data_IF_271708548087
#
_entry.id   IF_271708548087
#
_cell.length_a   1.000
_cell.length_b   1.000
_cell.length_c   1.000
_cell.angle_alpha   90.00
_cell.angle_beta   90.00
_cell.angle_gamma   90.00
#
_symmetry.space_group_name_H-M   'P 1'
#
loop_
_entity.id
_entity.type
_entity.pdbx_description
1 polymer ?
#
# COMPACT_ATOMS: atom_id res chain seq x y z
N UNK A 1 21.12 5.16 1.78
CA UNK A 1 19.96 5.03 0.99
C UNK A 1 19.88 6.40 -0.20
N UNK A 2 19.05 5.88 -1.15
CA UNK A 2 19.42 7.57 -2.14
C UNK A 2 17.73 7.54 -1.91
N UNK A 3 17.70 8.61 -2.34
CA UNK A 3 16.05 9.33 -2.67
C UNK A 3 16.10 9.61 -4.46
N UNK A 4 15.28 8.74 -5.20
CA UNK A 4 15.41 8.62 -6.10
C UNK A 4 13.77 9.38 -7.40
N UNK A 5 13.39 10.51 -7.85
CA UNK A 5 12.90 11.35 -8.16
C UNK A 5 12.49 11.13 -9.68
N UNK A 6 11.16 10.69 -10.00
CA UNK A 6 10.70 10.79 -11.71
C UNK A 6 11.26 12.32 -12.09
N UNK A 7 11.78 11.89 -13.38
CA UNK A 7 12.28 12.69 -14.18
C UNK A 7 11.39 14.28 -14.43
N UNK A 8 9.89 13.68 -14.35
CA UNK A 8 9.14 14.64 -14.26
C UNK A 8 8.34 15.35 -13.19
N UNK A 9 9.26 14.83 -12.03
CA UNK A 9 9.26 15.90 -10.45
C UNK A 9 10.23 16.43 -11.18
N UNK A 10 11.29 15.95 -11.43
CA UNK A 10 12.92 16.61 -11.28
C UNK A 10 13.29 17.72 -12.18
N UNK A 11 12.55 17.93 -13.57
CA UNK A 11 12.72 19.07 -14.40
C UNK A 11 11.42 20.03 -14.55
N UNK A 12 10.94 19.81 -12.98
CA UNK A 12 9.37 20.60 -12.50
C UNK A 12 9.65 22.03 -11.37
N UNK A 13 9.44 23.08 -11.60
CA UNK A 13 9.88 24.14 -10.64
C UNK A 13 7.70 24.71 -10.33
N UNK A 14 7.42 23.40 -9.23
CA UNK A 14 5.79 24.37 -9.35
C UNK A 14 5.77 23.43 -7.32
N UNK A 15 5.21 24.05 -6.81
CA UNK A 15 4.46 23.77 -5.70
C UNK A 15 3.89 21.91 -5.75
N UNK A 16 3.84 21.23 -6.52
CA UNK A 16 3.27 19.77 -6.53
C UNK A 16 4.83 18.90 -6.65
N UNK A 17 6.06 19.49 -7.50
CA UNK A 17 7.20 19.10 -7.29
C UNK A 17 7.83 19.08 -6.37
N UNK A 18 7.51 20.24 -5.59
CA UNK A 18 8.01 20.39 -4.27
C UNK A 18 7.80 19.64 -3.42
N UNK A 19 6.33 19.42 -3.40
CA UNK A 19 6.09 18.48 -2.69
C UNK A 19 6.20 17.19 -2.47
N UNK A 20 6.29 16.66 -4.18
CA UNK A 20 6.31 15.05 -4.07
C UNK A 20 8.21 14.84 -3.33
N UNK A 21 9.26 15.91 -3.97
CA UNK A 21 10.77 15.90 -3.35
C UNK A 21 10.69 15.62 -1.51
N UNK A 22 9.60 16.32 -1.53
CA UNK A 22 9.59 16.70 0.25
C UNK A 22 8.89 15.45 0.56
N UNK A 23 8.31 14.80 0.05
CA UNK A 23 7.50 13.70 0.43
C UNK A 23 8.82 12.18 0.38
N UNK A 24 9.35 12.58 -0.82
CA UNK A 24 10.43 11.33 -0.68
C UNK A 24 11.76 11.75 0.62
N UNK A 25 11.65 12.53 0.72
CA UNK A 25 12.74 12.94 1.50
C UNK A 25 11.97 12.40 2.77
N UNK A 26 10.85 12.40 3.06
CA UNK A 26 9.74 12.61 4.77
C UNK A 26 10.44 10.75 4.67
N UNK A 27 10.28 9.82 3.70
CA UNK A 27 10.44 8.34 3.87
C UNK A 27 12.00 8.40 3.86
N UNK A 28 12.60 8.90 3.99
CA UNK A 28 14.34 9.17 3.64
C UNK A 28 14.48 9.31 5.49
N UNK A 29 13.57 10.42 5.77
CA UNK A 29 13.78 10.99 7.62
C UNK A 29 13.27 9.52 8.02
N UNK A 30 11.80 8.75 7.95
CA UNK A 30 11.12 7.76 8.40
C UNK A 30 12.15 6.76 8.86
N UNK A 31 12.96 6.52 7.69
CA UNK A 31 14.01 5.33 7.46
C UNK A 31 15.52 5.31 8.81
N UNK A 32 15.67 7.00 8.84
CA UNK A 32 16.48 7.48 9.88
C UNK A 32 15.82 7.48 11.47
N UNK A 33 15.19 7.82 11.24
CA UNK A 33 14.30 7.61 12.51
C UNK A 33 13.91 6.42 13.01
N UNK A 34 14.13 5.52 12.25
CA UNK A 34 13.68 3.76 12.66
C UNK A 34 11.85 4.00 12.71
N UNK A 35 11.50 4.66 12.29
CA UNK A 35 9.63 4.72 12.71
C UNK A 35 8.99 3.44 12.10
N UNK A 36 8.54 2.96 13.37
CA UNK A 36 8.33 1.67 12.97
C UNK A 36 7.37 1.14 12.37
N UNK A 37 6.22 1.98 11.52
CA UNK A 37 5.05 1.09 11.14
C UNK A 37 6.40 1.37 8.95
N UNK A 38 7.30 1.91 9.24
CA UNK A 38 8.00 1.82 8.01
C UNK A 38 8.66 0.83 8.05
N UNK A 39 9.28 0.04 9.16
CA UNK A 39 10.25 -0.97 9.46
C UNK A 39 9.24 -2.41 9.54
N UNK A 40 7.78 -2.20 9.86
CA UNK A 40 7.48 -3.16 9.81
C UNK A 40 6.44 -3.21 7.92
N UNK A 41 6.11 -2.41 7.73
CA UNK A 41 6.22 -2.21 5.94
C UNK A 41 6.92 -2.66 4.97
N UNK A 42 8.38 -2.75 5.64
CA UNK A 42 9.49 -3.38 4.86
C UNK A 42 9.76 -4.56 5.46
N UNK A 43 9.68 -5.14 6.43
CA UNK A 43 9.82 -6.72 6.83
C UNK A 43 9.04 -7.39 6.25
N UNK A 44 7.67 -6.77 6.06
CA UNK A 44 6.47 -7.56 4.95
C UNK A 44 6.67 -7.31 3.65
N UNK A 45 7.23 -6.60 2.60
CA UNK A 45 7.56 -6.44 1.27
C UNK A 45 7.86 -8.23 0.99
N UNK A 46 9.25 -9.07 1.84
CA UNK A 46 9.43 -9.95 1.04
C UNK A 46 7.80 -10.87 0.93
N UNK A 47 7.05 -11.32 2.29
CA UNK A 47 6.52 -12.08 2.00
C UNK A 47 5.38 -11.59 1.33
N UNK A 48 4.79 -10.16 1.12
CA UNK A 48 3.81 -9.80 0.16
C UNK A 48 4.14 -10.02 -1.69
N UNK A 49 5.31 -10.26 -2.01
CA UNK A 49 6.09 -10.28 -3.13
C UNK A 49 5.44 -11.55 -3.58
N UNK A 50 5.58 -12.30 -2.39
CA UNK A 50 5.28 -14.22 -2.84
C UNK A 50 3.55 -14.08 -2.92
N UNK A 51 3.30 -13.51 -1.52
CA UNK A 51 1.70 -13.62 -1.37
C UNK A 51 0.71 -13.13 -2.64
N UNK A 52 1.14 -11.69 -2.97
CA UNK A 52 0.01 -11.06 -4.23
C UNK A 52 0.29 -11.58 -4.96
N UNK A 53 1.11 -12.20 -5.75
CA UNK A 53 1.31 -13.11 -7.44
C UNK A 53 0.66 -14.46 -7.01
N UNK A 54 0.47 -15.22 -5.89
CA UNK A 54 -0.31 -16.52 -5.78
C UNK A 54 -1.01 -16.59 -5.07
N UNK A 55 -1.67 -15.46 -4.27
CA UNK A 55 -2.86 -15.90 -3.68
C UNK A 55 -4.50 -15.82 -4.33
N UNK A 56 -4.86 -15.67 -5.29
CA UNK A 56 -5.73 -15.91 -6.11
C UNK A 56 -5.93 -17.04 -7.60
N UNK A 57 -4.43 -17.19 -7.64
CA UNK A 57 -4.10 -18.80 -8.55
C UNK A 57 -4.71 -20.03 -7.11
N UNK A 58 -4.00 -19.53 -6.10
CA UNK A 58 -4.31 -20.73 -5.20
C UNK A 58 -5.81 -20.80 -4.95
N UNK A 59 -6.35 -19.75 -4.63
CA UNK A 59 -8.08 -19.64 -4.23
C UNK A 59 -8.36 -20.55 -5.43
N UNK A 60 -8.22 -19.54 -6.59
CA UNK A 60 -9.50 -20.15 -7.98
C UNK A 60 -8.68 -21.61 -7.75
N UNK A 61 -7.15 -22.36 -7.92
CA UNK A 61 -6.99 -23.54 -8.59
C UNK A 61 -8.00 -24.25 -7.28
N UNK A 62 -7.63 -23.99 -5.69
CA UNK A 62 -8.25 -24.55 -4.91
C UNK A 62 -9.68 -24.99 -5.18
N UNK A 63 -10.48 -24.35 -5.22
CA UNK A 63 -12.22 -24.37 -5.64
C UNK A 63 -11.98 -25.01 -6.76
N UNK A 64 -11.50 -24.85 -7.79
CA UNK A 64 -11.87 -26.12 -8.82
C UNK A 64 -11.19 -27.27 -8.38
N UNK A 65 -9.88 -27.72 -7.73
CA UNK A 65 -9.87 -28.66 -7.33
C UNK A 65 -10.82 -29.52 -6.34
N UNK A 66 -11.63 -28.29 -5.06
CA UNK A 66 -12.05 -29.07 -4.45
C UNK A 66 -13.84 -28.95 -5.04
N UNK A 67 -14.16 -28.84 -6.17
CA UNK A 67 -15.44 -28.68 -6.72
C UNK A 67 -14.89 -30.05 -7.79
N UNK A 68 -14.11 -30.50 -8.38
CA UNK A 68 -13.60 -31.67 -9.61
C UNK A 68 -13.08 -32.78 -8.54
N UNK A 69 -12.20 -32.72 -7.54
CA UNK A 69 -11.82 -33.93 -6.68
C UNK A 69 -12.91 -34.57 -5.60
N UNK A 70 -13.77 -33.90 -5.47
CA UNK A 70 -14.69 -33.94 -3.48
C UNK A 70 -13.72 -34.06 -2.59
N UNK A 71 -12.12 -34.08 -2.83
CA UNK A 71 -11.27 -34.43 -1.84
C UNK A 71 -10.92 -32.89 -0.83
N UNK A 72 -11.54 -33.03 0.09
CA UNK A 72 -11.04 -31.68 1.33
C UNK A 72 -9.82 -31.49 0.96
N UNK A 73 -9.14 -31.61 0.02
CA UNK A 73 -7.31 -30.84 -0.18
C UNK A 73 -7.71 -29.24 -1.02
N UNK A 74 -8.43 -29.68 -1.41
CA UNK A 74 -8.81 -28.23 -2.60
C UNK A 74 -9.16 -26.78 -1.61
N UNK A 75 -9.80 -26.93 -0.86
CA UNK A 75 -10.18 -26.59 0.47
C UNK A 75 -9.54 -25.80 1.16
N UNK A 76 -8.24 -26.69 1.71
CA UNK A 76 -7.05 -26.06 2.33
C UNK A 76 -5.74 -25.12 1.31
N UNK A 77 -6.29 -25.17 0.11
CA UNK A 77 -5.56 -24.37 -1.01
C UNK A 77 -6.04 -23.29 -0.98
N UNK A 78 -7.31 -23.28 -1.22
CA UNK A 78 -8.46 -22.18 -1.13
C UNK A 78 -8.33 -21.06 -0.08
N UNK A 79 -7.85 -21.78 1.45
CA UNK A 79 -7.41 -21.34 2.66
C UNK A 79 -6.23 -20.50 2.63
N UNK A 80 -5.24 -21.57 2.20
CA UNK A 80 -4.25 -21.25 2.10
C UNK A 80 -4.12 -19.81 1.18
N UNK A 81 -4.66 -19.73 0.10
CA UNK A 81 -4.72 -18.75 -0.68
C UNK A 81 -5.63 -17.28 -0.21
N UNK A 82 -6.38 -17.55 0.76
CA UNK A 82 -7.30 -16.50 1.37
C UNK A 82 -6.09 -16.10 2.44
N UNK A 83 -5.16 -16.90 2.86
CA UNK A 83 -4.10 -16.12 4.12
C UNK A 83 -3.15 -15.41 3.08
N UNK A 84 -2.51 -15.78 2.04
CA UNK A 84 -1.85 -14.40 1.51
C UNK A 84 -2.71 -13.62 1.36
N UNK A 85 -3.46 -13.71 0.36
CA UNK A 85 -4.09 -12.42 0.26
C UNK A 85 -4.68 -11.57 1.60
N UNK A 86 -4.71 -12.45 2.92
CA UNK A 86 -4.90 -11.51 3.99
C UNK A 86 -3.67 -10.58 4.12
N UNK A 87 -2.60 -11.47 4.29
CA UNK A 87 -1.31 -10.35 4.23
C UNK A 87 -0.82 -9.59 3.48
N UNK A 88 -1.29 -9.45 1.71
CA UNK A 88 -1.17 -8.37 1.11
C UNK A 88 -2.58 -7.28 1.32
N UNK A 89 -3.60 -8.20 1.75
CA UNK A 89 -4.42 -6.46 2.33
C UNK A 89 -4.06 -6.16 3.78
N UNK A 90 -3.53 -6.78 4.63
CA UNK A 90 -2.37 -6.12 5.93
C UNK A 90 -1.86 -4.93 5.52
N UNK A 91 -1.06 -5.28 4.26
CA UNK A 91 0.07 -4.65 3.77
C UNK A 91 -0.17 -3.42 3.11
N UNK A 92 -1.60 -3.01 2.64
CA UNK A 92 -2.04 -2.17 2.02
C UNK A 92 -2.29 -1.22 3.36
N UNK A 93 -2.98 -1.89 4.34
CA UNK A 93 -3.55 -0.94 5.31
C UNK A 93 -1.97 -0.56 6.82
N UNK A 94 -1.37 -0.74 6.44
CA UNK A 94 0.01 -0.97 7.14
C UNK A 94 0.90 0.22 6.44
N UNK A 95 0.51 0.64 5.34
CA UNK A 95 1.09 1.38 4.38
C UNK A 95 0.43 2.82 4.65
N UNK A 96 -0.58 2.97 4.63
CA UNK A 96 -1.75 3.74 5.13
C UNK A 96 -0.65 4.75 5.97
N UNK A 97 -0.08 4.87 7.02
CA UNK A 97 -0.07 5.16 8.42
C UNK A 97 1.89 6.02 7.89
N UNK A 98 2.18 4.96 6.44
CA UNK A 98 3.23 5.15 6.37
C UNK A 98 3.59 6.26 5.43
N UNK A 99 2.33 6.32 4.65
CA UNK A 99 2.65 7.28 3.58
C UNK A 99 1.83 8.98 4.15
N UNK A 100 1.00 8.84 5.23
CA UNK A 100 0.30 9.89 5.83
C UNK A 100 1.50 10.90 6.88
N UNK A 101 2.21 9.70 7.31
CA UNK A 101 3.80 10.60 8.37
C UNK A 101 4.52 11.00 7.16
N UNK A 102 4.96 10.75 5.99
CA UNK A 102 5.99 10.92 4.84
C UNK A 102 5.19 12.35 4.52
N UNK A 103 3.99 12.59 4.30
CA UNK A 103 3.23 14.44 3.52
C UNK A 103 3.34 14.68 4.82
N UNK A 104 2.67 14.56 5.96
CA UNK A 104 3.04 15.43 7.20
C UNK A 104 3.84 16.41 7.10
N UNK A 105 5.47 15.53 7.03
CA UNK A 105 6.75 15.92 7.69
C UNK A 105 6.53 16.51 6.51
N UNK A 106 6.77 16.12 5.22
CA UNK A 106 6.96 17.31 3.66
C UNK A 106 6.49 18.32 4.09
N UNK A 107 4.83 18.58 4.02
CA UNK A 107 4.52 19.63 4.56
C UNK A 107 4.86 20.57 5.35
N UNK A 108 5.08 19.81 6.73
CA UNK A 108 5.78 20.58 7.64
C UNK A 108 6.94 21.21 7.57
N UNK A 109 8.12 20.91 6.51
CA UNK A 109 9.84 20.89 5.93
C UNK A 109 9.29 22.18 4.95
N UNK A 110 8.29 21.83 4.51
CA UNK A 110 8.02 23.20 3.58
C UNK A 110 7.51 24.37 3.89
N UNK A 111 7.03 24.27 4.89
CA UNK A 111 6.47 25.21 5.63
C UNK A 111 7.34 26.29 6.44
N UNK A 112 8.32 24.99 6.85
CA UNK A 112 9.28 25.62 7.90
C UNK A 112 10.62 26.56 7.48
N UNK A 113 10.50 25.59 6.42
CA UNK A 113 11.57 26.77 5.10
C UNK A 113 11.25 27.59 4.07
N UNK A 114 9.60 28.17 4.20
CA UNK A 114 9.32 29.08 3.60
C UNK A 114 9.48 29.05 2.11
N UNK A 115 9.19 27.88 1.42
CA UNK A 115 10.08 27.65 0.45
C UNK A 115 8.76 27.26 -0.65
N UNK A 116 7.10 28.18 0.14
CA UNK A 116 5.89 27.78 -1.31
C UNK A 116 5.49 29.01 -0.79
N UNK A 117 4.54 29.81 -1.05
CA UNK A 117 3.49 31.08 -1.03
C UNK A 117 2.34 29.82 -0.18
N UNK A 118 1.22 31.22 0.52
CA UNK A 118 0.33 30.37 0.96
C UNK A 118 -0.39 29.91 -0.47
N UNK A 119 -1.02 30.28 -1.29
CA UNK A 119 -1.41 29.76 -2.60
C UNK A 119 -1.10 27.90 -2.67
N UNK A 120 0.31 28.39 -3.06
CA UNK A 120 1.32 26.95 -3.25
C UNK A 120 1.10 26.11 -2.57
N UNK A 121 1.18 26.68 -1.23
CA UNK A 121 1.28 25.94 0.09
C UNK A 121 -0.24 24.28 0.32
N UNK A 122 -1.24 25.47 -0.08
CA UNK A 122 -2.62 24.82 -0.31
C UNK A 122 -2.80 23.87 -1.37
N UNK A 123 -1.73 24.38 -2.19
CA UNK A 123 -1.76 23.09 -3.59
C UNK A 123 -0.86 21.81 -2.82
N UNK A 124 -0.40 21.99 -2.66
CA UNK A 124 0.85 21.28 -2.23
C UNK A 124 0.22 20.04 -1.15
N UNK A 125 -0.54 20.52 -0.40
CA UNK A 125 -1.38 19.82 0.85
C UNK A 125 -2.64 19.40 0.23
N UNK A 126 -3.19 19.45 -1.03
CA UNK A 126 -4.27 19.39 -1.77
C UNK A 126 -3.36 17.75 -2.80
N UNK A 127 -2.18 18.25 -3.43
CA UNK A 127 -1.89 16.95 -3.73
C UNK A 127 -1.48 15.96 -3.38
N UNK A 128 -0.45 16.30 -1.80
CA UNK A 128 -0.17 14.92 -0.87
C UNK A 128 -1.58 14.22 -0.73
N UNK A 129 -2.64 15.02 0.04
CA UNK A 129 -4.03 14.30 0.17
C UNK A 129 -4.40 13.97 -0.52
N UNK A 130 -4.18 14.02 -2.02
CA UNK A 130 -4.89 12.93 -3.12
C UNK A 130 -4.05 11.92 -3.64
N UNK A 131 -2.87 11.98 -3.10
CA UNK A 131 -1.80 11.01 -3.03
C UNK A 131 -1.93 10.13 -2.36
N UNK A 132 -2.23 10.27 -0.79
CA UNK A 132 -2.47 9.53 -0.10
C UNK A 132 -3.48 8.81 0.02
N UNK A 133 -4.77 9.51 -0.76
CA UNK A 133 -6.53 8.71 -1.23
C UNK A 133 -5.82 7.48 -1.88
N UNK A 134 -4.97 7.58 -2.85
CA UNK A 134 -4.90 6.12 -3.67
C UNK A 134 -4.19 5.02 -3.03
N UNK A 135 -3.60 5.49 -2.22
CA UNK A 135 -2.97 4.08 -1.06
C UNK A 135 -4.38 3.53 -0.06
N UNK A 136 -5.80 4.63 0.01
CA UNK A 136 -6.73 4.18 0.57
C UNK A 136 -7.93 3.38 -0.10
N UNK A 137 -7.58 3.82 -1.59
CA UNK A 137 -8.44 2.94 -2.51
C UNK A 137 -8.33 1.95 -2.52
N UNK A 138 -6.77 1.47 -2.67
CA UNK A 138 -5.73 0.61 -2.53
C UNK A 138 -6.36 -0.57 -1.43
N UNK A 139 -6.19 -0.02 -0.51
CA UNK A 139 -6.54 -1.01 1.34
C UNK A 139 -8.12 -1.51 0.73
N UNK A 140 -9.09 -0.33 0.68
CA UNK A 140 -10.07 -0.76 0.16
C UNK A 140 -10.73 -1.70 -1.20
N UNK A 141 -9.92 -1.47 -1.76
CA UNK A 141 -10.27 -2.64 -2.52
C UNK A 141 -9.39 -3.82 -2.56
N UNK A 142 -8.66 -4.34 -1.68
CA UNK A 142 -7.80 -5.32 -1.46
C UNK A 142 -8.66 -5.85 -0.30
N UNK A 143 -9.26 -5.38 0.72
CA UNK A 143 -10.57 -5.37 1.64
C UNK A 143 -11.64 -6.15 0.98
N UNK A 144 -12.27 -5.61 0.49
CA UNK A 144 -13.39 -5.79 -0.59
C UNK A 144 -12.54 -7.13 -1.88
N UNK A 145 -11.28 -7.29 -2.36
CA UNK A 145 -11.34 -9.06 -2.81
C UNK A 145 -11.18 -9.86 -1.69
N UNK A 146 -10.45 -9.49 -0.47
CA UNK A 146 -10.42 -10.34 0.34
C UNK A 146 -11.63 -11.25 1.20
N UNK A 147 -12.65 -10.35 1.45
CA UNK A 147 -13.85 -10.60 1.96
C UNK A 147 -14.80 -11.32 0.45
N UNK A 148 -14.77 -10.39 -0.62
CA UNK A 148 -15.45 -11.81 -1.79
C UNK A 148 -14.76 -12.80 -2.05
N UNK A 149 -13.66 -13.18 -2.13
CA UNK A 149 -13.17 -14.46 -2.23
C UNK A 149 -13.39 -14.93 -1.07
N UNK A 150 -13.25 -14.88 0.43
CA UNK A 150 -13.87 -15.36 1.99
C UNK A 150 -15.12 -15.78 1.48
N UNK A 151 -16.44 -14.93 1.14
CA UNK A 151 -17.73 -15.01 0.97
C UNK A 151 -17.28 -16.94 0.03
N UNK A 152 -16.75 -16.79 -1.66
CA UNK A 152 -16.72 -17.72 -1.98
C UNK A 152 -16.10 -18.76 -1.79
N UNK A 153 -15.32 -18.94 -1.09
CA UNK A 153 -14.45 -20.36 -0.54
C UNK A 153 -15.27 -20.84 0.54
N UNK A 154 -15.76 -19.63 1.10
CA UNK A 154 -17.04 -20.28 2.68
C UNK A 154 -18.63 -20.91 2.47
N UNK A 155 -18.80 -19.87 1.64
CA UNK A 155 -20.77 -19.67 1.50
C UNK A 155 -20.68 -20.81 0.28
N UNK A 156 -19.72 -21.97 -0.60
CA UNK A 156 -20.39 -23.06 -0.93
C UNK A 156 -20.39 -24.19 0.03
N UNK A 157 -20.35 -24.10 0.67
CA UNK A 157 -20.45 -25.38 2.04
C UNK A 157 -21.63 -25.63 2.36
N UNK A 158 -22.85 -25.15 1.91
CA UNK A 158 -24.24 -25.33 2.27
C UNK A 158 -25.08 -26.22 0.69
#
# INVERSE_FOLDING_TARGET
>A
KTVNLSEAVYNQRNAAAAAVAAHECGHAVQHATAYSMLQMRSRMVPIVNVASGMSQWLIIGGLILGAAAKVGFGFYIAILGLILMGVATAFSFITLPVEYDASNRALAWLKNKNMLSQQEYAGAEDALKWAARTYVVAAIGALASLLYWAFQVFGRRD
#
